data_IF_521314711576
#
_entry.id   IF_521314711576
#
_cell.length_a   1.000
_cell.length_b   1.000
_cell.length_c   1.000
_cell.angle_alpha   90.00
_cell.angle_beta   90.00
_cell.angle_gamma   90.00
#
_symmetry.space_group_name_H-M   'P 1'
#
loop_
_entity.id
_entity.type
_entity.pdbx_description
1 polymer ?
#
# COMPACT_ATOMS: atom_id res chain seq x y z
N UNK A 1 18.46 -30.30 -58.93
CA UNK A 1 18.97 -29.69 -58.00
C UNK A 1 18.17 -28.03 -57.24
N UNK A 2 17.65 -28.44 -55.77
CA UNK A 2 16.42 -28.12 -55.35
C UNK A 2 17.33 -27.19 -54.31
N UNK A 3 16.96 -25.98 -54.76
CA UNK A 3 17.24 -24.84 -53.41
C UNK A 3 16.14 -24.22 -53.35
N UNK A 4 16.08 -24.77 -52.20
CA UNK A 4 13.87 -23.80 -51.75
C UNK A 4 15.01 -23.08 -49.98
N UNK A 5 14.97 -21.59 -50.14
CA UNK A 5 15.72 -21.49 -49.57
C UNK A 5 14.86 -21.30 -48.33
N UNK A 6 15.26 -21.07 -47.00
CA UNK A 6 14.86 -20.83 -45.73
C UNK A 6 14.06 -19.22 -45.50
N UNK A 7 12.91 -18.78 -45.58
CA UNK A 7 12.33 -17.61 -45.15
C UNK A 7 11.97 -17.69 -43.73
N UNK A 8 13.28 -17.44 -42.44
CA UNK A 8 12.62 -17.55 -41.14
C UNK A 8 12.37 -16.17 -40.83
N UNK A 9 10.96 -15.96 -40.81
CA UNK A 9 10.65 -14.54 -40.43
C UNK A 9 10.69 -14.48 -38.59
N UNK A 10 12.25 -13.31 -38.16
CA UNK A 10 12.59 -12.58 -37.59
C UNK A 10 11.20 -12.12 -36.87
N UNK A 11 10.50 -12.86 -36.19
CA UNK A 11 9.00 -12.10 -35.77
C UNK A 11 9.82 -11.21 -34.30
N UNK A 12 10.88 -10.20 -34.10
CA UNK A 12 11.21 -9.76 -32.93
C UNK A 12 9.67 -9.15 -32.06
N UNK A 13 9.55 -9.69 -30.93
CA UNK A 13 8.49 -9.38 -30.68
C UNK A 13 9.56 -8.19 -29.53
N UNK A 14 8.20 -6.99 -30.15
CA UNK A 14 8.45 -6.10 -29.11
C UNK A 14 7.65 -6.29 -27.63
N UNK A 15 8.51 -7.01 -27.11
CA UNK A 15 8.40 -6.88 -25.50
C UNK A 15 8.00 -5.45 -24.92
N UNK A 16 7.52 -4.56 -25.29
CA UNK A 16 7.31 -3.51 -24.36
C UNK A 16 7.16 -3.84 -22.85
N UNK A 17 8.00 -4.06 -21.89
CA UNK A 17 7.95 -3.99 -20.83
C UNK A 17 7.07 -2.49 -20.13
N UNK A 18 5.61 -3.49 -19.40
CA UNK A 18 4.74 -2.19 -19.34
C UNK A 18 6.15 -1.44 -17.93
N UNK A 19 6.26 -0.51 -18.13
CA UNK A 19 6.96 -0.10 -16.94
C UNK A 19 6.34 -0.23 -15.64
N UNK A 20 6.50 -0.70 -15.11
CA UNK A 20 5.87 -1.70 -13.68
C UNK A 20 5.08 -0.29 -12.77
N UNK A 21 4.22 -0.15 -11.98
CA UNK A 21 3.19 1.33 -12.15
C UNK A 21 2.94 1.55 -10.88
N UNK A 22 3.70 2.91 -10.65
CA UNK A 22 4.10 3.19 -9.19
C UNK A 22 2.64 4.37 -9.18
N UNK A 23 1.93 3.97 -7.90
CA UNK A 23 0.48 4.32 -7.26
C UNK A 23 0.62 4.91 -5.97
N UNK A 24 -0.04 5.95 -5.98
CA UNK A 24 -0.30 6.53 -4.42
C UNK A 24 -1.81 6.25 -4.47
N UNK A 25 -2.26 6.30 -3.44
CA UNK A 25 -3.66 5.87 -3.08
C UNK A 25 -3.56 6.96 -1.77
N UNK A 26 -4.55 8.07 -1.51
CA UNK A 26 -5.06 8.89 -1.04
C UNK A 26 -6.48 8.53 -0.20
N UNK A 27 -6.24 7.99 0.75
CA UNK A 27 -7.44 7.42 1.60
C UNK A 27 -7.88 8.02 3.03
N UNK A 28 -9.37 8.48 2.08
CA UNK A 28 -10.08 9.41 3.54
C UNK A 28 -10.69 8.18 4.35
N UNK A 29 -10.88 8.60 5.49
CA UNK A 29 -11.60 7.45 6.61
C UNK A 29 -12.49 7.78 7.43
N UNK A 30 -13.57 7.56 7.40
CA UNK A 30 -15.06 8.01 7.71
C UNK A 30 -14.71 7.60 9.58
N UNK A 31 -15.15 8.41 9.87
CA UNK A 31 -15.51 8.58 11.48
C UNK A 31 -14.34 8.28 12.29
N UNK A 32 -13.08 9.56 11.76
CA UNK A 32 -12.04 9.04 12.97
C UNK A 32 -11.73 10.92 12.79
N UNK A 33 -10.45 10.58 13.54
CA UNK A 33 -10.34 12.11 13.99
C UNK A 33 -8.85 11.49 14.69
N UNK A 34 -8.11 12.46 14.12
CA UNK A 34 -5.97 12.74 15.20
C UNK A 34 -5.80 11.97 16.12
N UNK A 35 -6.46 11.98 16.60
CA UNK A 35 -6.53 11.33 18.95
C UNK A 35 -6.73 9.85 18.59
N UNK A 36 -6.78 9.29 17.15
CA UNK A 36 -7.69 7.84 17.08
C UNK A 36 -6.25 7.15 16.19
N UNK A 37 -6.10 5.92 16.79
CA UNK A 37 -5.04 4.83 16.05
C UNK A 37 -5.39 4.70 14.61
N UNK A 38 -6.85 4.68 14.19
CA UNK A 38 -6.72 5.27 12.75
C UNK A 38 -6.80 6.53 12.39
N UNK A 39 -5.77 7.08 11.66
CA UNK A 39 -6.08 8.64 10.96
C UNK A 39 -6.91 8.43 10.42
N UNK A 40 -7.65 9.79 10.26
CA UNK A 40 -8.55 10.64 8.82
C UNK A 40 -7.89 10.55 7.50
N UNK A 41 -6.84 10.86 7.07
CA UNK A 41 -6.06 10.23 5.95
C UNK A 41 -4.73 9.55 6.35
N UNK A 42 -4.76 8.82 5.37
CA UNK A 42 -3.42 7.67 5.04
C UNK A 42 -3.14 7.74 3.62
N UNK A 43 -1.94 8.04 3.00
CA UNK A 43 -1.20 7.82 2.39
C UNK A 43 -0.63 6.82 1.76
N UNK A 44 -0.74 6.26 1.02
CA UNK A 44 0.24 5.04 0.67
C UNK A 44 0.76 4.93 -0.43
N UNK A 45 1.69 4.65 -0.90
CA UNK A 45 2.62 4.47 -2.28
C UNK A 45 3.43 3.24 -2.67
N UNK A 46 2.75 2.75 -3.50
CA UNK A 46 3.29 1.19 -3.99
C UNK A 46 3.95 1.34 -5.58
N UNK A 47 5.03 0.73 -5.46
CA UNK A 47 6.28 0.91 -6.27
C UNK A 47 6.26 -0.61 -6.93
N UNK A 48 5.32 -1.43 -8.07
CA UNK A 48 5.16 -2.44 -8.64
C UNK A 48 6.44 -3.18 -9.37
N UNK A 49 8.03 -1.82 -9.62
CA UNK A 49 8.71 -2.63 -10.28
C UNK A 49 9.88 -3.20 -9.02
N UNK A 50 9.80 -2.85 -7.76
CA UNK A 50 10.44 -3.15 -7.27
C UNK A 50 9.72 -3.47 -5.49
N UNK A 51 8.17 -4.27 -6.31
CA UNK A 51 7.55 -4.45 -4.46
C UNK A 51 7.80 -3.44 -3.26
N UNK A 52 7.94 -2.16 -3.57
CA UNK A 52 7.94 -1.15 -2.43
C UNK A 52 6.53 -1.06 -2.17
N UNK A 53 5.89 -0.51 -0.97
CA UNK A 53 5.03 0.52 -0.55
C UNK A 53 5.84 0.86 1.13
N UNK A 54 5.14 2.46 0.75
CA UNK A 54 5.71 3.74 1.58
C UNK A 54 4.25 3.61 2.28
N UNK A 55 4.06 4.27 3.70
CA UNK A 55 3.17 4.44 4.06
C UNK A 55 2.97 5.68 5.13
N UNK A 56 2.07 6.56 4.76
CA UNK A 56 2.23 7.98 5.70
C UNK A 56 1.04 8.53 6.26
N UNK A 57 1.00 9.02 7.44
CA UNK A 57 -0.60 9.42 8.32
C UNK A 57 0.27 10.52 9.14
N UNK A 58 -0.70 11.23 9.73
CA UNK A 58 -0.21 11.98 11.12
C UNK A 58 0.01 11.20 12.22
N UNK A 59 0.20 10.27 12.57
CA UNK A 59 0.46 8.85 13.78
C UNK A 59 1.70 8.64 13.25
N UNK A 60 2.18 8.04 12.14
CA UNK A 60 3.25 7.80 11.18
C UNK A 60 4.44 8.78 11.51
N UNK A 61 4.55 9.72 11.25
CA UNK A 61 5.15 11.19 11.39
C UNK A 61 5.07 11.88 12.32
N UNK A 62 4.50 11.55 13.35
CA UNK A 62 4.51 12.00 15.10
C UNK A 62 5.60 10.53 15.55
N UNK A 63 5.20 9.41 15.66
CA UNK A 63 6.14 7.99 16.12
C UNK A 63 7.05 7.99 15.81
N UNK A 64 7.61 8.35 14.51
CA UNK A 64 8.85 7.62 13.43
C UNK A 64 9.06 8.91 12.55
N UNK A 65 9.95 9.56 13.50
CA UNK A 65 10.75 11.04 13.45
C UNK A 65 10.48 11.97 12.04
N UNK A 66 9.22 12.11 12.07
CA UNK A 66 8.80 12.80 10.59
C UNK A 66 9.48 12.14 9.32
N UNK A 67 9.13 10.41 9.38
CA UNK A 67 9.70 9.79 8.54
C UNK A 67 8.23 8.85 7.96
N UNK A 68 7.97 8.56 6.98
CA UNK A 68 6.66 7.34 6.30
C UNK A 68 7.81 5.89 6.92
N UNK A 69 6.94 5.19 6.67
CA UNK A 69 7.23 3.69 7.29
C UNK A 69 7.20 3.03 5.82
N UNK A 70 7.86 1.97 6.09
CA UNK A 70 7.84 0.75 4.83
C UNK A 70 6.86 -0.18 4.97
N UNK A 71 5.90 -0.16 4.20
CA UNK A 71 4.84 -1.80 4.32
C UNK A 71 5.52 -2.95 3.28
N UNK A 72 4.61 -3.38 3.60
CA UNK A 72 4.31 -4.89 2.73
C UNK A 72 2.95 -5.03 1.77
N UNK A 73 3.59 -5.43 0.81
CA UNK A 73 2.53 -5.81 -0.33
C UNK A 73 1.81 -6.87 0.27
N UNK A 74 0.73 -7.27 0.48
CA UNK A 74 -0.13 -8.63 0.99
C UNK A 74 -0.43 -9.17 0.08
N UNK A 75 -1.58 -8.59 -0.89
CA UNK A 75 -1.96 -9.07 -1.80
C UNK A 75 -2.41 -7.59 -3.21
N UNK A 76 -2.03 -7.71 -4.41
CA UNK A 76 -2.43 -6.97 -5.12
C UNK A 76 -3.19 -8.21 -6.46
N UNK A 77 -4.13 -8.09 -6.86
CA UNK A 77 -5.20 -8.65 -7.69
C UNK A 77 -6.08 -7.83 -8.40
N UNK A 78 -6.77 -8.85 -9.22
CA UNK A 78 -7.95 -7.79 -10.12
C UNK A 78 -8.84 -6.88 -9.18
N UNK A 79 -9.74 -7.27 -8.16
CA UNK A 79 -10.48 -7.14 -7.12
C UNK A 79 -9.46 -6.30 -6.07
N UNK A 80 -8.70 -6.03 -5.94
CA UNK A 80 -8.11 -5.16 -4.72
C UNK A 80 -6.69 -5.17 -4.46
N UNK A 81 -6.17 -4.26 -3.37
CA UNK A 81 -4.57 -4.27 -3.13
C UNK A 81 -4.68 -3.84 -1.58
N UNK A 82 -4.16 -5.37 -1.22
CA UNK A 82 -4.00 -5.05 0.38
C UNK A 82 -2.45 -4.76 0.71
N UNK A 83 -2.35 -4.03 1.98
CA UNK A 83 -0.86 -3.64 2.01
C UNK A 83 -0.98 -3.99 3.91
N UNK A 84 0.05 -3.78 4.20
CA UNK A 84 -0.07 -4.21 5.97
C UNK A 84 1.96 -3.24 6.01
N UNK A 85 1.36 -2.81 7.36
CA UNK A 85 2.69 -1.79 8.14
C UNK A 85 2.87 -2.14 9.23
N UNK A 86 3.73 -2.13 10.27
CA UNK A 86 4.20 -1.71 11.36
C UNK A 86 4.14 -0.28 12.17
N UNK A 87 3.78 -0.16 13.33
CA UNK A 87 4.27 1.22 13.53
C UNK A 87 4.68 1.42 14.98
N UNK A 88 5.88 1.08 15.50
CA UNK A 88 6.03 1.61 17.17
C UNK A 88 5.31 2.46 17.42
N UNK A 89 4.70 2.54 18.95
CA UNK A 89 4.30 4.25 19.63
C UNK A 89 4.61 3.87 20.92
N UNK A 90 5.01 4.91 21.58
CA UNK A 90 5.39 5.30 23.03
C UNK A 90 4.59 5.48 23.61
N UNK A 91 3.74 4.93 24.48
CA UNK A 91 2.79 4.94 25.22
C UNK A 91 3.22 5.64 26.49
N UNK A 92 1.88 5.73 27.67
CA UNK A 92 2.45 6.73 29.20
C UNK A 92 3.82 5.52 29.54
N UNK A 93 4.70 5.87 30.61
CA UNK A 93 5.70 5.30 30.81
C UNK A 93 6.56 4.93 30.31
N UNK A 94 6.75 5.23 29.04
CA UNK A 94 8.02 4.40 28.29
C UNK A 94 7.48 3.17 27.96
N UNK A 95 6.42 2.86 27.70
CA UNK A 95 6.27 1.19 27.05
C UNK A 95 6.19 1.44 25.45
N UNK A 96 6.82 0.60 25.17
CA UNK A 96 6.89 0.63 22.89
C UNK A 96 5.69 -0.19 23.36
N UNK A 97 4.62 -0.02 22.45
CA UNK A 97 3.16 -0.56 22.06
C UNK A 97 4.12 -0.49 20.03
N UNK A 98 3.21 -2.17 19.88
CA UNK A 98 3.74 -2.08 18.39
C UNK A 98 2.29 -2.14 17.84
N UNK A 99 1.89 -1.67 16.75
CA UNK A 99 0.46 -1.54 16.19
C UNK A 99 1.09 -2.39 14.62
N UNK A 100 0.10 -3.53 14.63
CA UNK A 100 -0.20 -3.85 13.10
C UNK A 100 -0.78 -3.67 12.13
N UNK A 101 -1.27 -2.76 10.97
CA UNK A 101 -1.64 -2.16 10.41
C UNK A 101 -2.10 -3.03 9.50
N UNK A 102 -3.40 -3.00 8.62
CA UNK A 102 -3.52 -3.46 7.33
C UNK A 102 -4.82 -2.55 6.43
N UNK A 103 -4.53 -2.02 5.30
CA UNK A 103 -5.57 -1.61 4.56
C UNK A 103 -5.70 -2.55 3.13
N UNK A 104 -7.14 -2.43 2.94
CA UNK A 104 -7.70 -3.34 2.08
C UNK A 104 -7.70 -2.33 1.43
N UNK A 105 -7.91 -2.11 -0.07
CA UNK A 105 -8.78 -1.11 -0.90
C UNK A 105 -9.22 -2.32 -2.14
N UNK A 106 -10.69 -2.08 -2.46
CA UNK A 106 -11.24 -2.27 -3.62
C UNK A 106 -11.19 -1.63 -4.85
N UNK A 107 -10.54 -1.87 -5.86
CA UNK A 107 -10.67 -1.25 -6.80
C UNK A 107 -11.76 -0.76 -7.78
N UNK A 108 -12.88 -1.89 -7.50
CA UNK A 108 -14.01 -1.30 -8.39
C UNK A 108 -14.77 -0.17 -7.92
N UNK A 109 -14.78 0.03 -6.37
CA UNK A 109 -15.66 0.75 -5.62
C UNK A 109 -14.75 1.91 -5.43
N UNK A 110 -13.06 1.70 -4.91
CA UNK A 110 -12.84 3.21 -4.37
C UNK A 110 -12.57 2.64 -2.99
N UNK A 111 -13.46 1.90 -2.38
CA UNK A 111 -13.36 2.18 -0.97
C UNK A 111 -12.75 1.41 -0.41
N UNK A 112 -11.93 1.62 1.24
CA UNK A 112 -10.65 0.82 1.77
C UNK A 112 -11.80 0.54 3.00
N UNK A 113 -10.74 -0.62 3.52
CA UNK A 113 -10.94 -1.14 5.16
C UNK A 113 -9.68 -0.87 5.45
N UNK A 114 -9.82 -0.48 6.93
CA UNK A 114 -7.98 -0.39 7.47
C UNK A 114 -8.42 -0.82 8.77
N UNK A 115 -7.10 -1.73 9.30
CA UNK A 115 -7.28 -2.23 10.79
C UNK A 115 -6.19 -1.62 11.30
N UNK A 116 -6.43 -1.55 12.92
CA UNK A 116 -5.35 -1.40 13.43
C UNK A 116 -5.44 -2.25 14.76
N UNK A 117 -3.90 -3.15 15.12
CA UNK A 117 -4.07 -4.31 16.25
C UNK A 117 -2.98 -4.05 17.25
N UNK A 118 -3.03 -3.58 18.07
CA UNK A 118 -1.54 -3.81 19.28
C UNK A 118 -1.34 -5.31 19.35
N UNK A 119 0.45 -5.49 18.81
CA UNK A 119 0.34 -6.66 19.27
C UNK A 119 0.51 -7.70 20.36
N UNK A 120 0.35 -8.79 20.55
CA UNK A 120 0.19 -9.76 21.72
C UNK A 120 -1.13 -9.69 21.97
N UNK A 121 -2.40 -8.82 22.59
CA UNK A 121 -3.45 -8.84 23.00
C UNK A 121 -3.91 -7.06 23.19
N UNK A 122 -4.66 -6.90 22.43
CA UNK A 122 -5.08 -5.93 22.10
C UNK A 122 -6.75 -5.94 21.35
N UNK A 123 -7.65 -4.76 21.96
CA UNK A 123 -8.86 -5.01 21.14
C UNK A 123 -8.26 -4.29 19.06
N UNK A 124 -9.20 -4.95 18.44
CA UNK A 124 -9.06 -4.81 16.60
C UNK A 124 -9.54 -3.53 16.54
N UNK A 125 -9.17 -2.37 15.75
CA UNK A 125 -9.68 -1.10 15.46
C UNK A 125 -9.80 -1.81 14.07
N UNK A 126 -11.16 -0.72 13.40
CA UNK A 126 -11.77 -1.00 12.32
C UNK A 126 -12.49 -0.15 11.34
N UNK A 127 -12.03 0.50 10.80
CA UNK A 127 -12.90 1.81 10.11
C UNK A 127 -12.92 1.34 8.60
N UNK A 128 -13.78 2.22 7.96
CA UNK A 128 -14.08 2.54 6.45
C UNK A 128 -14.26 3.48 6.18
N UNK A 129 -13.65 3.57 4.60
CA UNK A 129 -13.17 4.67 4.10
C UNK A 129 -13.21 4.46 2.15
N UNK A 130 -12.95 5.68 2.05
CA UNK A 130 -12.43 5.80 0.29
C UNK A 130 -11.22 6.28 -0.10
N UNK A 131 -10.27 5.65 -0.98
CA UNK A 131 -9.57 6.10 -1.55
C UNK A 131 -8.99 6.39 -2.69
N UNK A 132 -8.56 7.40 -3.16
CA UNK A 132 -8.13 8.09 -4.53
C UNK A 132 -6.93 7.44 -5.05
N UNK A 133 -6.92 6.57 -5.63
CA UNK A 133 -5.85 5.90 -6.63
C UNK A 133 -5.02 7.17 -7.99
N UNK A 134 -4.05 7.22 -7.87
CA UNK A 134 -3.31 8.02 -8.39
C UNK A 134 -2.12 7.92 -8.87
N UNK A 135 -1.85 7.78 -10.40
CA UNK A 135 -0.17 7.11 -10.57
C UNK A 135 0.65 8.76 -10.84
N UNK A 136 1.56 7.92 -10.11
CA UNK A 136 2.59 9.00 -10.14
C UNK A 136 3.78 8.65 -10.98
N UNK A 137 3.54 9.84 -11.83
CA UNK A 137 4.85 9.76 -12.89
C UNK A 137 6.13 9.67 -12.54
N UNK A 138 6.68 8.70 -13.74
CA UNK A 138 8.19 8.60 -13.11
C UNK A 138 8.91 9.61 -13.12
#
# INVERSE_FOLDING_TARGET
MRRLILSAFFLAALSGGAAAEKMAYHCRIDGTSERQWIQPMIFIALDRAIDRVVVSDASILVFNDGVPVEGQLIRDNRSRVTVSWELEVRASGNRRLLLDYRATFLKASGKVNVTAQPRGKGPLFNRAGNCLPTKLSP
#
